data_IF_251449523130
#
_entry.id   IF_251449523130
#
_cell.length_a   1.000
_cell.length_b   1.000
_cell.length_c   1.000
_cell.angle_alpha   90.00
_cell.angle_beta   90.00
_cell.angle_gamma   90.00
#
_symmetry.space_group_name_H-M   'P 1'
#
loop_
_entity.id
_entity.type
_entity.pdbx_description
1 polymer ?
#
# COMPACT_ATOMS: atom_id res chain seq x y z
N UNK A 1 26.02 -13.50 -8.59
CA UNK A 1 26.25 -12.64 -7.17
C UNK A 1 25.09 -11.63 -7.71
N UNK A 2 24.97 -10.80 -8.27
CA UNK A 2 24.25 -9.76 -9.11
C UNK A 2 23.13 -9.92 -9.36
N UNK A 3 22.26 -11.80 -9.67
CA UNK A 3 20.99 -11.64 -9.75
C UNK A 3 20.18 -11.86 -8.20
N UNK A 4 21.10 -12.18 -7.27
CA UNK A 4 20.53 -11.96 -5.85
C UNK A 4 20.83 -10.98 -5.30
N UNK A 5 21.26 -9.66 -5.97
CA UNK A 5 21.20 -8.40 -5.45
C UNK A 5 20.25 -7.93 -5.83
N UNK A 6 19.83 -7.99 -7.29
CA UNK A 6 18.97 -7.49 -7.84
C UNK A 6 17.39 -8.01 -7.52
N UNK A 7 17.42 -9.19 -7.10
CA UNK A 7 16.02 -9.69 -6.38
C UNK A 7 16.13 -9.56 -4.98
N UNK A 8 17.00 -8.96 -3.69
CA UNK A 8 16.81 -8.68 -2.84
C UNK A 8 16.29 -7.09 -2.81
N UNK A 9 17.16 -6.22 -3.95
CA UNK A 9 16.43 -5.10 -3.76
C UNK A 9 15.04 -4.30 -4.43
N UNK A 10 14.98 -5.49 -5.49
CA UNK A 10 13.15 -5.56 -6.01
C UNK A 10 12.13 -5.99 -4.59
N UNK A 11 12.70 -6.58 -3.86
CA UNK A 11 11.85 -7.01 -2.95
C UNK A 11 11.42 -5.91 -2.11
N UNK A 12 12.57 -5.40 -1.49
CA UNK A 12 13.10 -4.46 -1.04
C UNK A 12 12.36 -3.14 -1.19
N UNK A 13 12.18 -2.78 -2.66
CA UNK A 13 11.19 -2.01 -3.18
C UNK A 13 9.95 -1.87 -2.90
N UNK A 14 9.50 -3.17 -2.98
CA UNK A 14 7.50 -3.39 -2.79
C UNK A 14 7.70 -3.90 -1.38
N UNK A 15 8.21 -4.11 -0.65
CA UNK A 15 7.96 -5.17 0.56
C UNK A 15 7.56 -3.64 2.09
N UNK A 16 8.92 -2.77 1.61
CA UNK A 16 9.08 -1.63 2.65
C UNK A 16 7.40 -0.80 2.72
N UNK A 17 7.02 -0.32 1.02
CA UNK A 17 5.62 0.13 1.13
C UNK A 17 4.85 -0.25 1.66
N UNK A 18 4.47 -1.75 1.36
CA UNK A 18 3.38 -2.75 1.50
C UNK A 18 3.19 -2.68 2.64
N UNK A 19 4.85 -3.47 3.92
CA UNK A 19 4.54 -2.50 5.30
C UNK A 19 3.99 -1.70 5.51
N UNK A 20 4.56 -0.34 5.54
CA UNK A 20 3.56 0.89 5.55
C UNK A 20 2.38 1.14 5.33
N UNK A 21 1.91 0.89 3.85
CA UNK A 21 -0.01 0.64 3.40
C UNK A 21 -0.25 -0.36 3.88
N UNK A 22 -0.15 -1.04 4.36
CA UNK A 22 -0.43 -2.05 5.63
C UNK A 22 -1.29 -1.92 6.95
N UNK A 23 0.03 -0.69 7.74
CA UNK A 23 -0.26 -0.37 8.93
C UNK A 23 -1.18 0.97 8.50
N UNK A 24 -1.25 1.81 7.19
CA UNK A 24 -1.86 2.80 7.57
C UNK A 24 -3.51 2.55 7.48
N UNK A 25 -3.57 1.66 6.18
CA UNK A 25 -4.72 0.91 6.05
C UNK A 25 -5.66 0.48 7.06
N UNK A 26 -4.87 -0.05 8.06
CA UNK A 26 -5.16 -0.98 9.46
C UNK A 26 -6.00 0.47 10.38
N UNK A 27 -5.35 1.15 10.44
CA UNK A 27 -5.59 2.28 11.44
C UNK A 27 -6.89 3.20 10.40
N UNK A 28 -7.20 3.43 9.31
CA UNK A 28 -7.84 4.28 8.38
C UNK A 28 -9.00 2.98 8.45
N UNK A 29 -9.54 2.18 8.03
CA UNK A 29 -10.16 0.96 7.88
C UNK A 29 -10.71 1.04 9.69
N UNK A 30 -10.09 0.28 10.76
CA UNK A 30 -10.71 0.79 11.99
C UNK A 30 -11.71 2.02 11.96
N UNK A 31 -11.30 3.21 12.17
CA UNK A 31 -11.86 4.92 12.22
C UNK A 31 -12.65 4.72 11.21
N UNK A 32 -13.31 4.01 9.87
CA UNK A 32 -13.60 3.99 8.88
C UNK A 32 -14.83 3.29 9.29
N UNK A 33 -14.77 1.66 9.56
CA UNK A 33 -15.88 1.14 9.83
C UNK A 33 -16.98 1.88 10.95
N UNK A 34 -16.12 2.49 12.39
CA UNK A 34 -16.84 3.04 12.66
C UNK A 34 -17.80 4.42 12.25
N UNK A 35 -17.12 5.21 11.55
CA UNK A 35 -17.64 6.28 10.65
C UNK A 35 -18.64 5.87 9.37
N UNK A 36 -18.37 4.80 9.52
CA UNK A 36 -19.63 4.33 8.24
C UNK A 36 -20.45 3.55 9.06
N UNK A 37 -20.85 3.37 10.36
CA UNK A 37 -22.07 2.73 11.29
C UNK A 37 -22.57 3.80 11.72
N UNK A 38 -21.99 4.67 12.07
CA UNK A 38 -22.78 6.29 12.41
C UNK A 38 -23.28 7.12 11.29
N UNK A 39 -22.31 7.06 10.81
CA UNK A 39 -22.74 8.01 9.34
C UNK A 39 -22.57 7.36 7.77
N UNK A 40 -23.60 6.16 7.29
CA UNK A 40 -23.27 5.57 6.12
C UNK A 40 -23.30 6.36 4.89
N UNK A 41 -23.34 7.37 4.93
CA UNK A 41 -23.47 8.43 3.32
C UNK A 41 -22.02 8.79 2.97
N UNK A 42 -20.96 7.75 3.98
CA UNK A 42 -19.44 8.72 4.08
C UNK A 42 -18.78 7.90 3.94
N UNK A 43 -19.30 6.37 3.40
CA UNK A 43 -18.71 5.26 2.95
C UNK A 43 -17.77 5.38 1.77
N UNK A 44 -18.57 6.32 0.66
CA UNK A 44 -17.68 6.72 -0.05
C UNK A 44 -16.29 7.38 0.03
N UNK A 45 -15.94 8.40 1.20
CA UNK A 45 -15.26 9.21 1.74
C UNK A 45 -14.35 8.07 2.37
N UNK A 46 -14.43 7.31 3.16
CA UNK A 46 -13.76 6.30 3.93
C UNK A 46 -12.96 5.23 3.01
N UNK A 47 -13.56 4.77 1.98
CA UNK A 47 -12.73 4.02 0.76
C UNK A 47 -11.66 5.15 -0.32
N UNK A 48 -11.99 6.44 -0.13
CA UNK A 48 -11.04 7.26 -0.98
C UNK A 48 -9.64 7.26 0.19
N UNK A 49 -10.00 7.55 1.20
CA UNK A 49 -8.93 7.39 2.29
C UNK A 49 -8.28 6.27 2.62
N UNK A 50 -8.38 5.57 2.25
CA UNK A 50 -8.03 3.48 2.05
C UNK A 50 -7.13 3.57 0.45
N UNK A 51 -7.81 4.50 -0.39
CA UNK A 51 -7.05 4.45 -1.41
C UNK A 51 -5.57 5.24 -1.56
N UNK A 52 -5.57 6.34 -0.60
CA UNK A 52 -4.17 7.46 -0.57
C UNK A 52 -3.04 6.20 -0.26
N UNK A 53 -3.32 5.32 0.80
CA UNK A 53 -1.97 4.81 1.31
C UNK A 53 -1.86 3.57 0.18
N UNK A 54 -3.02 2.99 -0.50
CA UNK A 54 -3.02 2.34 -1.13
C UNK A 54 -1.72 2.89 -2.64
N UNK A 55 -1.30 3.95 -3.36
CA UNK A 55 -1.03 4.48 -4.08
C UNK A 55 0.65 4.02 -3.98
N UNK A 56 1.24 4.08 -2.66
CA UNK A 56 2.40 3.72 -2.41
C UNK A 56 2.57 2.33 -2.36
N UNK A 57 1.83 1.65 -2.40
CA UNK A 57 2.00 0.25 -2.78
C UNK A 57 2.32 -0.08 -4.17
N UNK A 58 1.42 0.32 -5.11
CA UNK A 58 1.46 0.38 -6.13
C UNK A 58 2.94 0.94 -6.92
N UNK A 59 3.20 1.93 -6.28
CA UNK A 59 4.75 2.78 -6.99
C UNK A 59 5.58 2.02 -6.23
N UNK A 60 5.85 1.35 -5.10
CA UNK A 60 6.48 0.13 -4.78
C UNK A 60 6.53 -0.73 -5.71
N UNK A 61 5.59 -1.62 -5.97
CA UNK A 61 5.24 -2.66 -7.05
C UNK A 61 6.04 -2.17 -8.17
N UNK A 62 5.52 -0.87 -9.08
CA UNK A 62 6.19 -0.52 -10.51
C UNK A 62 7.76 -0.41 -10.03
N UNK A 63 8.10 -0.08 -9.14
CA UNK A 63 9.92 0.30 -8.98
C UNK A 63 10.42 -1.08 -8.94
N UNK A 64 9.54 -2.48 -8.31
CA UNK A 64 10.11 -3.55 -8.08
C UNK A 64 10.19 -4.09 -9.22
N UNK A 65 9.70 -4.06 -10.73
CA UNK A 65 9.41 -4.38 -12.11
C UNK A 65 9.86 -3.58 -12.45
N UNK A 66 10.25 -2.55 -12.00
CA UNK A 66 11.71 -1.97 -13.21
C UNK A 66 12.80 -2.80 -12.85
N UNK A 67 13.34 -2.80 -11.84
CA UNK A 67 14.38 -3.38 -10.98
C UNK A 67 14.34 -4.97 -12.17
N UNK A 68 13.66 -5.54 -11.89
CA UNK A 68 13.85 -7.15 -12.75
C UNK A 68 13.79 -7.19 -13.98
N UNK A 69 12.99 -5.95 -14.61
CA UNK A 69 13.15 -6.12 -15.73
C UNK A 69 14.32 -5.22 -17.04
N UNK A 70 14.69 -4.58 -16.42
CA UNK A 70 15.84 -3.79 -17.31
C UNK A 70 17.46 -4.64 -16.67
#
# INVERSE_FOLDING_TARGET
MEKGLIALAAAIAIGLPALATGWAQSRIGSAGAGTIAEKPELAGIVIILVAIPETMVLLGFVVAYLIISG
#
